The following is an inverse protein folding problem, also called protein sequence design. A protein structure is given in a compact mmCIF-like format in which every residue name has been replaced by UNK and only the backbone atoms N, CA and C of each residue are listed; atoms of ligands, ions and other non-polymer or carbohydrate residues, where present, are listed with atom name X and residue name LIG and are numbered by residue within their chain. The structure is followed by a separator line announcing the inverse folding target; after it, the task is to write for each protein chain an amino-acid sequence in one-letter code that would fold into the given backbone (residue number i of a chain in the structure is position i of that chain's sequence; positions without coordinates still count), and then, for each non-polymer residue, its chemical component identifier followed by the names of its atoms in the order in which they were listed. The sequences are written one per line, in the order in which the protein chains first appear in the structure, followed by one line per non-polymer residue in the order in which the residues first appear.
data_IF_602209232085
#
_entry.id   IF_602209232085
#
_cell.length_a   1.000
_cell.length_b   1.000
_cell.length_c   1.000
_cell.angle_alpha   90.00
_cell.angle_beta   90.00
_cell.angle_gamma   90.00
#
_symmetry.space_group_name_H-M   'P 1'
#
loop_
_entity.id
_entity.type
_entity.pdbx_description
1 polymer ?
#
# COMPACT_ATOMS: atom_id res chain seq x y z
N UNK A 1 17.77 -17.47 10.30
CA UNK A 1 16.58 -17.92 10.43
C UNK A 1 15.24 -17.11 9.25
N UNK A 2 15.01 -16.00 10.01
CA UNK A 2 13.79 -14.85 8.87
C UNK A 2 14.31 -15.38 7.36
N UNK A 3 15.41 -15.14 6.74
CA UNK A 3 15.51 -15.06 6.02
C UNK A 3 15.70 -16.40 5.06
N UNK A 4 15.38 -17.47 5.76
CA UNK A 4 15.23 -18.84 5.65
C UNK A 4 13.78 -19.03 5.13
N UNK A 5 12.79 -18.91 6.18
CA UNK A 5 11.77 -18.11 6.18
C UNK A 5 11.21 -17.62 4.50
N UNK A 6 11.49 -16.26 4.21
CA UNK A 6 11.41 -15.61 2.90
C UNK A 6 11.48 -16.23 2.25
N UNK A 7 12.91 -16.90 1.89
CA UNK A 7 13.12 -18.22 1.25
C UNK A 7 12.34 -19.01 0.61
N UNK A 8 11.69 -19.52 1.89
CA UNK A 8 10.61 -20.51 1.34
C UNK A 8 8.91 -19.95 1.05
N UNK A 9 8.80 -18.61 1.76
CA UNK A 9 7.61 -18.19 1.30
C UNK A 9 7.79 -17.73 -0.34
N UNK A 10 8.77 -17.73 -0.89
CA UNK A 10 9.25 -17.30 -2.78
C UNK A 10 9.34 -15.83 -2.86
N UNK A 11 9.56 -15.17 -1.39
CA UNK A 11 10.16 -13.68 -2.00
C UNK A 11 11.29 -13.32 -1.24
N UNK A 12 12.76 -13.54 -1.13
CA UNK A 12 13.60 -12.99 -0.73
C UNK A 12 14.01 -11.75 -0.06
N UNK A 13 13.61 -10.65 -1.00
CA UNK A 13 13.79 -9.39 -0.91
C UNK A 13 13.10 -8.66 -0.44
N UNK A 14 11.63 -9.34 0.47
CA UNK A 14 11.00 -8.89 1.65
C UNK A 14 11.82 -8.64 2.88
N UNK A 15 12.68 -9.48 2.73
CA UNK A 15 13.27 -9.45 4.04
C UNK A 15 14.21 -8.52 4.23
N UNK A 16 14.86 -7.97 3.30
CA UNK A 16 15.64 -6.59 3.17
C UNK A 16 14.88 -5.20 3.66
N UNK A 17 13.67 -4.99 3.89
CA UNK A 17 13.06 -3.99 4.63
C UNK A 17 12.81 -4.30 6.15
N UNK A 18 13.16 -5.29 6.73
CA UNK A 18 13.60 -5.42 7.97
C UNK A 18 14.90 -5.27 8.45
N UNK A 19 15.35 -5.14 7.04
CA UNK A 19 16.86 -3.84 7.34
C UNK A 19 16.46 -3.03 6.67
N UNK A 20 16.83 -2.01 7.15
CA UNK A 20 16.11 -0.14 6.86
C UNK A 20 16.67 0.06 5.67
N UNK A 21 15.89 0.40 4.02
CA UNK A 21 16.30 0.86 3.45
C UNK A 21 15.18 2.52 3.33
N UNK A 22 16.13 3.67 2.78
CA UNK A 22 15.04 4.52 3.07
C UNK A 22 14.29 4.62 2.00
N UNK A 23 13.31 4.67 2.26
CA UNK A 23 11.63 5.47 1.85
C UNK A 23 10.60 5.23 2.46
N UNK A 24 10.35 6.98 2.43
CA UNK A 24 9.58 7.09 3.72
C UNK A 24 7.52 6.86 3.61
N UNK A 25 7.43 5.27 3.66
CA UNK A 25 6.23 4.82 2.99
C UNK A 25 6.10 3.86 4.20
N UNK A 26 5.34 4.07 4.75
CA UNK A 26 4.91 3.17 6.02
C UNK A 26 5.77 2.79 7.07
N UNK A 27 6.75 4.18 7.52
CA UNK A 27 7.67 4.01 8.99
C UNK A 27 6.81 3.16 10.11
N UNK A 28 5.81 3.47 10.50
CA UNK A 28 5.39 2.75 11.72
C UNK A 28 4.96 1.09 12.43
N UNK A 29 4.76 0.68 11.53
CA UNK A 29 4.63 -0.61 11.00
C UNK A 29 5.82 -1.59 10.92
N UNK A 30 6.70 -1.01 10.16
CA UNK A 30 7.82 -1.88 9.47
C UNK A 30 8.89 -1.27 10.56
N UNK A 31 9.15 0.25 11.17
CA UNK A 31 9.78 0.30 12.34
C UNK A 31 9.51 -0.73 13.74
N UNK A 32 8.28 -0.72 14.04
CA UNK A 32 8.05 -1.05 15.22
C UNK A 32 8.46 -3.04 14.98
N UNK A 33 8.03 -3.40 13.89
CA UNK A 33 8.29 -4.79 13.66
C UNK A 33 10.06 -5.07 13.77
N UNK A 34 10.51 -3.91 13.24
CA UNK A 34 12.27 -4.43 13.07
C UNK A 34 12.64 -3.92 14.90
N UNK A 35 12.47 -3.21 15.32
CA UNK A 35 12.52 -2.83 16.74
C UNK A 35 12.29 -3.77 17.76
N UNK A 36 10.85 -4.64 17.51
CA UNK A 36 10.93 -5.97 18.03
C UNK A 36 11.34 -7.31 17.99
N UNK A 37 11.97 -7.28 17.12
CA UNK A 37 13.24 -7.82 16.49
C UNK A 37 14.48 -8.12 17.45
N UNK A 38 14.89 -6.65 17.30
CA UNK A 38 16.27 -5.88 17.66
C UNK A 38 15.89 -6.28 18.96
N UNK A 39 14.77 -5.84 19.85
CA UNK A 39 15.06 -5.97 21.14
C UNK A 39 14.46 -7.13 21.56
N UNK A 40 13.68 -8.32 21.38
CA UNK A 40 13.71 -9.29 21.78
C UNK A 40 13.65 -10.67 21.07
N UNK A 41 14.70 -10.28 19.76
CA UNK A 41 15.56 -11.36 19.40
C UNK A 41 14.87 -12.34 18.50
N UNK A 42 13.57 -11.64 18.50
CA UNK A 42 12.17 -12.66 17.56
C UNK A 42 10.87 -11.76 17.68
N UNK A 43 10.10 -12.22 16.38
CA UNK A 43 8.96 -11.94 16.29
C UNK A 43 7.67 -12.89 16.37
N UNK A 44 6.73 -13.05 17.19
CA UNK A 44 6.04 -13.83 17.38
C UNK A 44 5.47 -14.42 15.81
N UNK A 45 5.44 -15.94 15.47
CA UNK A 45 4.82 -16.06 14.32
C UNK A 45 3.68 -15.39 13.69
N UNK A 46 2.46 -14.96 14.72
CA UNK A 46 1.05 -14.52 13.96
C UNK A 46 1.41 -13.37 13.13
N UNK A 47 2.21 -12.44 14.10
CA UNK A 47 2.42 -11.18 14.13
C UNK A 47 3.42 -10.81 12.52
N UNK A 48 4.40 -12.18 12.82
CA UNK A 48 5.30 -12.26 11.33
C UNK A 48 4.02 -12.32 10.05
N UNK A 49 3.24 -13.46 10.46
CA UNK A 49 2.23 -13.85 9.41
C UNK A 49 1.45 -12.59 8.88
N UNK A 50 0.59 -12.25 10.00
CA UNK A 50 -0.53 -10.74 9.42
C UNK A 50 0.53 -9.66 8.33
N UNK A 51 2.08 -9.25 9.21
CA UNK A 51 2.84 -8.31 8.21
C UNK A 51 3.08 -9.13 6.68
N UNK A 52 3.31 -10.21 6.66
CA UNK A 52 4.13 -10.58 5.66
C UNK A 52 2.62 -10.42 4.56
N UNK A 53 1.47 -11.39 5.50
CA UNK A 53 0.03 -11.19 4.34
C UNK A 53 -0.48 -10.20 3.79
N UNK A 54 -0.07 -9.03 4.55
CA UNK A 54 -0.58 -7.45 4.40
C UNK A 54 0.21 -6.92 3.57
N UNK A 55 1.94 -7.02 3.29
CA UNK A 55 2.88 -6.51 2.45
C UNK A 55 2.41 -7.56 1.28
N UNK A 56 1.87 -8.31 1.30
CA UNK A 56 2.03 -9.70 0.15
C UNK A 56 0.70 -9.28 -0.85
N UNK A 57 -0.80 -8.47 0.25
CA UNK A 57 -1.99 -8.18 -0.14
C UNK A 57 -1.37 -6.54 -0.96
N UNK A 58 -0.65 -5.61 -0.29
CA UNK A 58 0.00 -4.73 -0.50
C UNK A 58 0.39 -4.18 -2.64
N UNK A 59 1.52 -5.39 -2.44
CA UNK A 59 2.15 -5.48 -3.55
C UNK A 59 1.54 -6.23 -4.61
N UNK A 60 0.25 -6.68 -3.95
CA UNK A 60 -0.80 -7.25 -5.49
C UNK A 60 -1.28 -5.87 -5.89
N UNK A 61 -1.57 -5.50 -4.94
CA UNK A 61 -2.84 -4.49 -5.41
C UNK A 61 -2.20 -3.12 -5.82
N UNK A 62 -1.24 -2.46 -5.62
CA UNK A 62 -0.33 -1.85 -6.18
C UNK A 62 0.14 -2.00 -7.16
N UNK A 63 1.03 -3.56 -7.60
CA UNK A 63 0.85 -3.74 -9.30
C UNK A 63 0.07 -3.48 -10.22
N UNK A 64 -1.80 -3.63 -9.54
CA UNK A 64 -2.82 -3.72 -10.04
C UNK A 64 -2.81 -1.85 -10.74
N UNK A 65 -2.62 -1.27 -9.50
CA UNK A 65 -3.13 0.24 -9.46
C UNK A 65 -2.40 0.49 -10.64
N UNK A 66 -0.96 0.25 -10.61
CA UNK A 66 0.49 1.10 -11.43
C UNK A 66 0.22 0.53 -12.61
N UNK A 67 -0.55 -0.76 -13.19
CA UNK A 67 -0.82 -1.13 -14.70
C UNK A 67 -1.91 -0.56 -15.15
N UNK A 68 -2.96 -0.61 -14.17
CA UNK A 68 -4.38 -0.13 -14.69
C UNK A 68 -4.51 1.31 -14.71
N UNK A 69 -3.95 2.36 -14.27
CA UNK A 69 -3.74 3.36 -14.13
C UNK A 69 -2.59 4.04 -13.99
N UNK A 70 -1.82 4.01 -15.32
CA UNK A 70 -0.60 4.64 -15.47
C UNK A 70 -0.53 6.18 -14.67
N UNK A 71 0.45 6.72 -13.93
CA UNK A 71 0.98 7.32 -13.67
C UNK A 71 -0.03 7.67 -11.72
N UNK A 72 -0.67 6.92 -11.50
CA UNK A 72 -1.09 6.56 -10.20
C UNK A 72 -0.35 7.22 -9.05
N UNK A 73 -0.04 7.90 -8.67
CA UNK A 73 0.78 8.31 -7.26
C UNK A 73 -0.02 7.66 -5.52
N UNK A 74 1.01 7.11 -4.96
CA UNK A 74 0.71 6.54 -4.02
C UNK A 74 0.92 7.38 -2.80
N UNK A 75 -0.15 7.62 -2.03
CA UNK A 75 -0.09 8.84 -0.84
C UNK A 75 -0.09 8.69 0.50
N UNK A 76 -0.91 7.07 0.52
CA UNK A 76 -0.60 6.73 2.31
C UNK A 76 -1.04 5.24 2.19
N UNK A 77 -0.63 4.75 3.40
CA UNK A 77 -1.23 3.57 3.94
C UNK A 77 -1.10 3.43 5.11
N UNK A 78 -2.17 3.43 5.19
CA UNK A 78 -2.97 2.33 6.96
C UNK A 78 -3.58 2.03 7.51
N UNK A 79 -2.60 0.47 7.85
CA UNK A 79 -3.28 -0.54 7.99
C UNK A 79 -3.62 -1.17 6.60
N UNK A 80 -4.81 -1.56 6.52
CA UNK A 80 -5.47 -2.42 5.04
C UNK A 80 -6.18 -1.30 4.22
N UNK A 81 -6.26 0.04 4.51
CA UNK A 81 -6.58 1.08 3.91
C UNK A 81 -5.43 1.91 3.19
N UNK A 82 -5.33 2.08 2.00
CA UNK A 82 -4.48 2.32 0.73
C UNK A 82 -5.00 3.73 0.22
N UNK A 83 -4.50 4.80 -0.56
CA UNK A 83 -4.73 5.32 -0.84
C UNK A 83 -3.95 6.11 -2.15
N UNK A 84 -4.36 6.34 -3.29
CA UNK A 84 -4.10 6.24 -4.20
C UNK A 84 -4.62 7.73 -5.50
N UNK A 85 -3.94 8.40 -6.10
CA UNK A 85 -4.21 9.81 -6.13
C UNK A 85 -4.17 9.13 -8.25
N UNK A 86 -5.15 8.99 -8.39
CA UNK A 86 -5.09 8.99 -9.69
C UNK A 86 -5.27 9.82 -10.91
N UNK A 87 -4.30 9.75 -12.13
CA UNK A 87 -4.25 11.23 -13.32
C UNK A 87 -4.79 11.38 -13.55
N UNK A 88 -6.50 11.89 -13.09
CA UNK A 88 -7.58 12.60 -13.93
C UNK A 88 -7.40 13.33 -14.91
N UNK A 89 -8.23 13.18 -16.27
CA UNK A 89 -7.53 14.58 -17.05
C UNK A 89 -6.65 14.31 -17.93
N UNK A 90 -5.58 12.99 -17.89
CA UNK A 90 -4.79 12.65 -18.48
C UNK A 90 -4.95 11.38 -19.46
N UNK A 91 -5.16 11.49 -20.76
CA UNK A 91 -5.46 10.19 -21.07
C UNK A 91 -7.12 9.75 -21.22
N UNK A 92 -7.76 10.49 -20.91
CA UNK A 92 -9.95 10.16 -20.77
C UNK A 92 -10.03 9.23 -20.11
N UNK A 93 -9.22 9.09 -18.47
CA UNK A 93 -9.53 8.41 -18.00
C UNK A 93 -10.69 9.13 -16.90
N UNK A 94 -12.21 8.34 -16.82
CA UNK A 94 -13.45 9.22 -16.37
C UNK A 94 -13.13 8.34 -14.92
N UNK A 95 -14.17 8.51 -14.44
CA UNK A 95 -14.46 8.16 -12.76
C UNK A 95 -15.41 6.72 -13.03
N UNK A 96 -16.15 6.55 -14.26
CA UNK A 96 -16.88 5.57 -14.31
C UNK A 96 -15.73 4.33 -14.71
N UNK A 97 -14.99 4.41 -15.30
CA UNK A 97 -13.27 3.59 -15.80
C UNK A 97 -13.32 3.00 -14.88
N UNK A 98 -12.25 3.84 -14.08
CA UNK A 98 -12.05 3.67 -12.95
C UNK A 98 -12.67 3.12 -11.82
N UNK A 99 -14.24 3.30 -11.82
CA UNK A 99 -15.19 2.55 -10.94
C UNK A 99 -15.21 0.98 -11.41
N UNK A 100 -15.20 0.82 -12.87
CA UNK A 100 -15.34 -0.63 -13.36
C UNK A 100 -13.86 -1.09 -13.44
N UNK A 101 -12.83 -0.53 -13.18
CA UNK A 101 -11.72 -1.32 -13.30
C UNK A 101 -11.61 -2.01 -12.02
N UNK A 102 -11.98 -1.15 -11.00
CA UNK A 102 -11.51 -1.52 -9.74
C UNK A 102 -13.01 -2.86 -9.21
N UNK A 103 -14.13 -2.68 -9.64
CA UNK A 103 -15.13 -3.33 -9.62
C UNK A 103 -14.75 -4.56 -10.42
N UNK A 104 -14.39 -5.23 -11.37
CA UNK A 104 -14.15 -6.59 -12.27
C UNK A 104 -12.86 -6.98 -11.16
N UNK A 105 -12.38 -6.40 -10.42
CA UNK A 105 -10.96 -7.07 -9.80
C UNK A 105 -11.22 -6.98 -8.18
N UNK A 106 -12.07 -6.83 -7.70
CA UNK A 106 -12.50 -6.61 -6.52
C UNK A 106 -11.98 -7.87 -5.88
N UNK A 107 -13.25 -8.84 -6.16
CA UNK A 107 -12.94 -10.09 -5.57
C UNK A 107 -11.72 -10.67 -5.43
N UNK A 108 -10.55 -10.83 -6.73
CA UNK A 108 -9.51 -11.32 -7.18
C UNK A 108 -8.88 -10.39 -6.40
N UNK A 109 -8.00 -9.04 -5.85
CA UNK A 109 -7.54 -8.38 -5.43
C UNK A 109 -8.22 -8.28 -3.75
N UNK A 110 -9.48 -9.31 -3.21
CA UNK A 110 -9.49 -9.54 -1.67
C UNK A 110 -10.01 -7.87 -1.37
N UNK A 111 -10.58 -7.11 -2.40
CA UNK A 111 -10.95 -5.35 -1.36
C UNK A 111 -12.29 -6.11 -0.82
N UNK A 112 -12.50 -5.37 0.26
CA UNK A 112 -13.47 -5.81 1.04
C UNK A 112 -14.49 -4.08 1.00
N UNK A 113 -13.76 -2.93 0.74
CA UNK A 113 -14.52 -1.60 0.43
C UNK A 113 -13.23 -0.95 -0.20
N UNK A 114 -14.14 -0.20 -1.33
CA UNK A 114 -13.14 0.81 -1.93
C UNK A 114 -13.87 1.80 -2.22
N UNK A 115 -13.52 3.74 -2.24
CA UNK A 115 -13.98 4.94 -2.43
C UNK A 115 -13.33 5.40 -3.32
N UNK A 116 -13.85 5.99 -4.27
CA UNK A 116 -13.05 6.82 -5.40
C UNK A 116 -14.42 8.41 -5.46
N UNK A 117 -12.78 9.54 -5.02
CA UNK A 117 -13.49 10.37 -4.83
C UNK A 117 -12.51 11.54 -5.76
N UNK A 118 -13.46 12.69 -6.70
CA UNK A 118 -12.65 13.97 -6.93
C UNK A 118 -12.19 14.99 -6.32
N UNK A 119 -11.24 15.12 -5.58
CA UNK A 119 -11.24 16.40 -5.28
C UNK A 119 -11.86 17.63 -5.70
N UNK A 120 -12.64 18.12 -5.01
CA UNK A 120 -13.58 19.37 -5.29
C UNK A 120 -13.06 20.35 -5.23
N UNK A 121 -13.15 21.87 -6.22
CA UNK A 121 -12.32 23.17 -5.88
C UNK A 121 -12.41 23.42 -4.22
N UNK A 122 -13.55 23.36 -4.08
CA UNK A 122 -13.14 23.24 -2.25
C UNK A 122 -12.53 22.45 -1.56
N UNK A 123 -11.76 21.57 -1.84
CA UNK A 123 -10.64 20.46 -0.93
C UNK A 123 -9.47 21.23 -1.55
N UNK A 124 -9.01 21.48 -2.83
CA UNK A 124 -7.93 22.20 -3.14
C UNK A 124 -8.05 23.89 -2.22
N UNK A 125 -9.06 24.29 -2.02
CA UNK A 125 -8.63 25.30 -0.98
C UNK A 125 -8.59 25.46 -0.11
N UNK A 126 -9.37 24.60 0.75
CA UNK A 126 -9.06 24.12 2.24
C UNK A 126 -7.54 23.70 2.23
N UNK A 127 -6.87 22.14 1.03
CA UNK A 127 -5.45 22.08 1.50
C UNK A 127 -4.58 23.57 1.26
N UNK A 128 -5.07 24.73 1.15
CA UNK A 128 -4.02 25.95 0.39
C UNK A 128 -4.50 26.79 1.66
N UNK A 129 -5.60 27.27 2.54
CA UNK A 129 -5.37 27.70 3.73
C UNK A 129 -4.87 26.66 4.93
N UNK A 130 -5.24 25.65 5.04
CA UNK A 130 -4.48 24.62 5.99
C UNK A 130 -3.07 24.94 5.96
N UNK A 131 -2.15 25.03 5.38
CA UNK A 131 -0.94 24.98 5.11
C UNK A 131 -0.42 26.75 4.44
N UNK A 132 -1.45 27.36 5.39
CA UNK A 132 -1.38 29.04 5.05
C UNK A 132 -0.67 29.52 6.24
#
# INVERSE_FOLDING_TARGET
MIQSIAKYLGNEQRVSTLVPPMSEEDVGFDEQLSEQLFRDGGIPLPIFAEWWLTKEKFSALDSFIQSSFPGATFKSCNGLIIKYQLPFGQGGLSLADAFGHLERNRNQLGIAEYSISQSTLETIFNHFAANS
#
